data_IF_375098749414
#
_entry.id   IF_375098749414
#
_cell.length_a   1.000
_cell.length_b   1.000
_cell.length_c   1.000
_cell.angle_alpha   90.00
_cell.angle_beta   90.00
_cell.angle_gamma   90.00
#
_symmetry.space_group_name_H-M   'P 1'
#
loop_
_entity.id
_entity.type
_entity.pdbx_description
1 polymer ?
#
# COMPACT_ATOMS: atom_id res chain seq x y z
N UNK A 1 47.78 -40.40 -17.39
CA UNK A 1 48.12 -38.56 -17.01
C UNK A 1 46.95 -37.76 -18.37
N UNK A 2 45.73 -37.41 -17.05
CA UNK A 2 45.11 -36.67 -17.75
C UNK A 2 43.62 -37.08 -16.79
N UNK A 3 43.45 -36.17 -15.83
CA UNK A 3 42.46 -36.61 -14.64
C UNK A 3 42.32 -35.56 -13.99
N UNK A 4 42.42 -34.63 -14.22
CA UNK A 4 41.59 -33.34 -13.51
C UNK A 4 41.52 -32.18 -14.20
N UNK A 5 40.43 -31.60 -14.47
CA UNK A 5 39.98 -30.30 -14.34
C UNK A 5 38.31 -30.51 -14.53
N UNK A 6 37.48 -30.76 -13.62
CA UNK A 6 36.12 -30.48 -13.70
C UNK A 6 35.38 -30.11 -12.13
N UNK A 7 35.93 -29.35 -11.97
CA UNK A 7 35.74 -28.88 -10.57
C UNK A 7 36.32 -26.90 -10.50
N UNK A 8 35.13 -26.77 -11.66
CA UNK A 8 34.94 -25.15 -11.35
C UNK A 8 33.27 -24.66 -12.12
N UNK A 9 32.84 -24.20 -11.33
CA UNK A 9 31.63 -23.11 -11.33
C UNK A 9 30.08 -24.21 -11.48
N UNK A 10 29.68 -24.28 -10.40
CA UNK A 10 28.19 -24.27 -10.26
C UNK A 10 27.63 -22.92 -9.92
N UNK A 11 27.33 -22.14 -10.48
CA UNK A 11 26.34 -21.08 -10.65
C UNK A 11 25.35 -21.15 -9.79
N UNK A 12 25.99 -20.57 -8.07
CA UNK A 12 24.80 -20.42 -6.90
C UNK A 12 23.62 -19.72 -7.31
N UNK A 13 22.80 -20.22 -7.51
CA UNK A 13 21.58 -20.07 -8.09
C UNK A 13 20.67 -19.44 -6.79
N UNK A 14 21.26 -18.35 -6.33
CA UNK A 14 20.87 -17.62 -5.39
C UNK A 14 19.62 -17.13 -5.97
N UNK A 15 17.79 -17.60 -5.41
CA UNK A 15 17.24 -16.82 -5.23
C UNK A 15 17.38 -15.67 -6.16
N UNK A 16 17.00 -15.30 -7.42
CA UNK A 16 16.44 -14.40 -8.65
C UNK A 16 14.53 -14.34 -8.59
N UNK A 17 14.05 -15.59 -7.33
CA UNK A 17 12.60 -15.81 -6.98
C UNK A 17 12.05 -14.61 -6.13
N UNK A 18 13.17 -13.70 -5.13
CA UNK A 18 13.19 -13.04 -4.49
C UNK A 18 12.87 -11.67 -5.39
N UNK A 19 13.04 -11.11 -6.48
CA UNK A 19 13.46 -10.21 -7.08
C UNK A 19 12.40 -9.11 -7.67
N UNK A 20 11.60 -10.05 -7.74
CA UNK A 20 10.20 -9.57 -8.76
C UNK A 20 8.56 -9.03 -8.61
N UNK A 21 8.82 -9.08 -7.02
CA UNK A 21 7.08 -8.98 -6.73
C UNK A 21 6.95 -7.13 -6.99
N UNK A 22 6.80 -7.04 -8.18
CA UNK A 22 6.94 -5.65 -8.81
C UNK A 22 5.72 -4.01 -8.56
N UNK A 23 4.25 -4.80 -8.29
CA UNK A 23 3.29 -4.13 -8.01
C UNK A 23 2.55 -4.41 -7.18
N UNK A 24 2.66 -5.35 -6.22
CA UNK A 24 1.96 -5.63 -4.87
C UNK A 24 2.87 -4.46 -3.84
N UNK A 25 3.88 -4.25 -3.83
CA UNK A 25 4.46 -3.33 -3.09
C UNK A 25 3.92 -1.52 -3.04
N UNK A 26 3.04 -1.20 -3.79
CA UNK A 26 2.88 0.06 -3.70
C UNK A 26 1.84 0.12 -3.04
N UNK A 27 0.55 -0.52 -3.09
CA UNK A 27 -0.48 -0.76 -2.91
C UNK A 27 -0.99 -1.79 -1.91
N UNK A 28 0.21 -3.04 -2.00
CA UNK A 28 0.23 -4.32 -1.40
C UNK A 28 1.29 -4.68 -0.87
N UNK A 29 1.62 -4.25 1.04
CA UNK A 29 2.74 -4.90 1.52
C UNK A 29 2.84 -6.22 1.98
N UNK A 30 3.45 -7.11 1.39
CA UNK A 30 3.32 -8.60 1.37
C UNK A 30 3.83 -8.82 3.18
N UNK A 31 3.37 -9.73 3.62
CA UNK A 31 3.42 -10.20 5.26
C UNK A 31 4.45 -11.01 4.74
N UNK A 32 5.80 -10.88 5.09
CA UNK A 32 6.76 -12.10 5.33
C UNK A 32 6.05 -12.96 6.22
N UNK A 33 6.76 -14.24 5.86
CA UNK A 33 6.64 -15.47 6.57
C UNK A 33 7.22 -15.19 7.88
N UNK A 34 6.40 -14.86 8.92
CA UNK A 34 6.59 -14.84 10.18
C UNK A 34 7.35 -16.34 10.43
N UNK A 35 8.48 -16.77 10.74
CA UNK A 35 9.07 -18.15 11.60
C UNK A 35 8.51 -17.61 12.80
N UNK A 36 7.21 -18.26 13.62
CA UNK A 36 7.36 -18.55 14.73
C UNK A 36 8.79 -19.02 15.43
N UNK A 37 9.12 -18.43 16.31
CA UNK A 37 9.51 -18.33 17.01
C UNK A 37 9.23 -18.19 19.01
N UNK A 38 7.73 -18.73 19.17
CA UNK A 38 7.41 -18.40 20.36
C UNK A 38 8.49 -18.89 21.73
N UNK A 39 8.41 -17.71 21.84
CA UNK A 39 9.22 -17.33 23.27
C UNK A 39 7.96 -17.13 24.75
N UNK A 40 7.82 -18.18 25.08
CA UNK A 40 7.20 -18.46 26.45
C UNK A 40 7.51 -17.41 27.42
N UNK A 41 6.83 -16.56 27.49
CA UNK A 41 6.92 -15.28 28.93
C UNK A 41 6.15 -15.99 29.92
N UNK A 42 6.71 -16.51 30.82
CA UNK A 42 6.15 -16.52 32.26
C UNK A 42 6.22 -15.14 32.76
N UNK A 43 4.28 -15.07 33.04
CA UNK A 43 3.55 -14.15 34.09
C UNK A 43 3.66 -14.24 35.20
N UNK A 44 4.66 -13.49 35.99
CA UNK A 44 4.62 -13.32 37.07
C UNK A 44 3.15 -12.73 37.92
N UNK A 45 2.71 -13.12 39.42
CA UNK A 45 1.48 -12.06 39.55
C UNK A 45 1.34 -10.60 39.01
N UNK A 46 0.76 -9.80 38.88
CA UNK A 46 0.30 -8.84 38.95
C UNK A 46 -0.07 -7.98 40.38
N UNK A 47 1.32 -7.07 39.73
CA UNK A 47 1.40 -5.52 40.90
C UNK A 47 0.15 -4.97 40.70
N UNK A 48 -0.39 -4.38 41.81
CA UNK A 48 -1.52 -3.86 41.76
C UNK A 48 -1.24 -2.66 40.93
N UNK A 49 -2.40 -1.68 40.06
CA UNK A 49 -2.33 -0.51 39.79
C UNK A 49 -1.45 0.19 38.66
N UNK A 50 -1.20 -0.70 37.09
CA UNK A 50 -0.93 0.14 36.25
C UNK A 50 -1.93 -0.48 35.06
N UNK A 51 -3.14 1.09 35.22
CA UNK A 51 -3.64 1.01 33.84
C UNK A 51 -2.61 1.17 32.63
N UNK A 52 -2.56 0.21 32.06
CA UNK A 52 -2.27 0.04 30.53
C UNK A 52 -2.82 1.18 30.04
N UNK A 53 -2.64 2.27 29.65
CA UNK A 53 -3.01 2.80 28.26
C UNK A 53 -2.96 3.00 27.53
N UNK A 54 -3.14 1.91 26.48
CA UNK A 54 -3.07 1.64 25.23
C UNK A 54 -2.95 2.96 24.56
N UNK A 55 -2.19 3.68 24.38
CA UNK A 55 -1.99 5.29 24.17
C UNK A 55 -2.93 5.12 22.71
N UNK A 56 -3.57 6.45 22.80
CA UNK A 56 -4.58 6.85 21.53
C UNK A 56 -4.30 6.01 20.52
N UNK A 57 -4.20 5.39 19.30
CA UNK A 57 -3.90 5.74 17.67
C UNK A 57 -4.43 7.70 17.36
N UNK A 58 -3.63 8.13 16.41
CA UNK A 58 -3.82 8.69 16.08
C UNK A 58 -5.22 9.30 15.51
N UNK A 59 -5.91 10.18 16.04
CA UNK A 59 -7.56 10.22 14.83
C UNK A 59 -7.09 10.64 13.60
N UNK A 60 -8.58 9.80 13.30
CA UNK A 60 -8.60 10.28 11.41
C UNK A 60 -9.28 11.41 11.37
N UNK A 61 -8.75 12.64 10.97
CA UNK A 61 -9.72 13.83 11.40
C UNK A 61 -10.54 13.73 9.79
N UNK A 62 -11.21 14.62 9.42
CA UNK A 62 -12.42 15.04 8.67
C UNK A 62 -11.78 15.45 7.15
N UNK A 63 -12.27 15.60 6.38
CA UNK A 63 -11.63 16.03 5.02
C UNK A 63 -11.51 17.17 5.47
N UNK A 64 -10.43 18.60 4.36
CA UNK A 64 -10.50 19.49 4.17
C UNK A 64 -11.96 20.08 3.25
N UNK A 65 -13.06 20.90 3.92
CA UNK A 65 -14.12 21.06 3.73
C UNK A 65 -14.20 21.24 1.91
N UNK A 66 -12.82 21.85 1.34
CA UNK A 66 -12.51 22.50 -0.03
C UNK A 66 -12.46 21.18 -0.68
N UNK A 67 -11.70 20.04 -0.13
CA UNK A 67 -11.36 18.68 -0.52
C UNK A 67 -12.31 18.15 -1.34
N UNK A 68 -12.02 18.04 -2.74
CA UNK A 68 -12.98 17.52 -3.84
C UNK A 68 -12.47 15.94 -4.05
N UNK A 69 -12.99 14.81 -4.30
CA UNK A 69 -13.06 13.52 -4.28
C UNK A 69 -13.02 13.28 -5.69
N UNK A 70 -11.89 12.22 -6.31
CA UNK A 70 -11.92 12.65 -7.90
C UNK A 70 -13.38 11.93 -8.46
N UNK A 71 -13.87 11.89 -8.39
CA UNK A 71 -14.96 10.93 -8.55
C UNK A 71 -15.42 11.01 -10.13
N UNK A 72 -15.70 9.48 -10.54
CA UNK A 72 -15.47 9.74 -11.93
C UNK A 72 -14.64 9.45 -12.48
N UNK A 73 -13.27 10.06 -11.92
CA UNK A 73 -12.09 10.51 -12.78
C UNK A 73 -11.49 8.43 -12.60
N UNK A 74 -10.22 8.39 -13.19
CA UNK A 74 -9.57 7.25 -13.49
C UNK A 74 -8.05 7.92 -13.55
N UNK A 75 -7.38 7.97 -13.29
CA UNK A 75 -5.98 8.13 -13.32
C UNK A 75 -4.71 6.74 -13.90
N UNK A 76 -4.46 6.97 -15.10
CA UNK A 76 -3.93 6.52 -15.91
C UNK A 76 -2.59 5.98 -15.26
N UNK A 77 -0.98 5.13 -14.65
CA UNK A 77 0.07 5.55 -14.82
C UNK A 77 1.05 4.59 -15.56
N UNK A 78 2.28 4.92 -15.73
CA UNK A 78 3.20 4.03 -16.10
C UNK A 78 4.19 3.73 -14.85
N UNK A 79 4.39 2.65 -15.08
CA UNK A 79 5.05 1.80 -13.85
C UNK A 79 6.31 1.76 -14.22
N UNK A 80 7.65 2.63 -14.02
CA UNK A 80 8.96 2.25 -14.21
C UNK A 80 9.86 1.80 -13.02
N UNK A 81 10.60 1.05 -13.55
CA UNK A 81 11.48 0.12 -13.08
C UNK A 81 13.27 0.42 -12.87
N UNK A 82 13.91 0.99 -12.09
CA UNK A 82 15.09 1.38 -12.80
C UNK A 82 14.97 2.43 -14.16
N UNK A 83 14.67 2.43 -15.11
CA UNK A 83 15.21 3.25 -16.34
C UNK A 83 14.21 2.26 -17.88
N UNK A 84 13.51 1.25 -17.42
CA UNK A 84 12.11 0.29 -18.28
C UNK A 84 10.84 0.81 -17.21
N UNK A 85 10.09 0.57 -18.29
CA UNK A 85 8.15 0.70 -18.41
C UNK A 85 8.55 -0.72 -18.17
N UNK A 86 8.34 -1.00 -16.50
CA UNK A 86 7.58 -2.39 -16.22
C UNK A 86 6.02 -2.71 -16.13
N UNK A 87 5.16 -1.52 -16.46
CA UNK A 87 4.15 -1.81 -16.75
C UNK A 87 3.07 -0.34 -17.10
N UNK A 88 1.45 -0.89 -16.50
CA UNK A 88 0.72 0.41 -16.21
C UNK A 88 -0.27 0.06 -14.69
N UNK A 89 -0.58 0.70 -14.67
CA UNK A 89 -1.41 1.38 -13.59
C UNK A 89 -2.94 1.85 -13.71
N UNK A 90 -4.13 1.55 -13.62
CA UNK A 90 -5.24 2.27 -13.76
C UNK A 90 -5.91 2.65 -12.28
N UNK A 91 -6.36 3.89 -11.35
CA UNK A 91 -6.99 3.56 -10.46
C UNK A 91 -8.33 4.31 -10.60
N UNK A 92 -9.26 3.55 -9.95
CA UNK A 92 -10.68 4.86 -10.37
C UNK A 92 -11.56 4.91 -9.23
N UNK A 93 -11.59 6.28 -9.06
CA UNK A 93 -12.68 6.23 -8.18
C UNK A 93 -14.16 6.63 -8.06
N UNK A 94 -15.08 5.98 -7.62
CA UNK A 94 -16.93 6.67 -7.99
C UNK A 94 -17.41 6.37 -6.59
N UNK A 95 -18.40 7.14 -6.49
CA UNK A 95 -18.69 7.84 -5.04
C UNK A 95 -20.23 6.46 -5.02
N UNK A 96 -20.69 5.89 -4.23
CA UNK A 96 -21.81 5.55 -3.73
C UNK A 96 -22.56 5.51 -2.76
N UNK A 97 -23.63 6.56 -2.82
CA UNK A 97 -23.85 7.39 -0.90
C UNK A 97 -23.41 8.25 -0.46
N UNK A 98 -23.07 7.13 0.74
CA UNK A 98 -21.59 8.02 1.46
C UNK A 98 -20.42 7.38 1.34
N UNK A 99 -20.29 6.29 0.73
CA UNK A 99 -19.11 5.45 0.45
C UNK A 99 -18.25 6.21 -0.51
N UNK A 100 -17.00 5.79 -1.07
CA UNK A 100 -15.92 6.26 -1.65
C UNK A 100 -15.78 4.34 -1.79
N UNK A 101 -16.13 4.01 -3.34
CA UNK A 101 -15.26 2.96 -4.35
C UNK A 101 -14.03 2.88 -4.53
N UNK A 102 -13.04 2.63 -4.57
CA UNK A 102 -11.58 2.40 -5.47
C UNK A 102 -11.00 1.43 -6.14
N UNK A 103 -11.72 1.43 -7.40
CA UNK A 103 -10.67 0.45 -7.74
C UNK A 103 -9.83 0.76 -8.40
N UNK A 104 -8.32 -0.60 -8.34
CA UNK A 104 -7.25 -0.77 -9.64
C UNK A 104 -7.05 -1.75 -9.99
N UNK A 105 -6.28 -1.64 -11.22
CA UNK A 105 -5.32 -2.60 -11.87
C UNK A 105 -3.88 -2.55 -11.84
N UNK A 106 -3.48 -3.35 -11.83
CA UNK A 106 -2.10 -2.70 -12.18
C UNK A 106 -1.19 -4.37 -13.11
N UNK A 107 -1.02 -4.27 -14.63
CA UNK A 107 -0.67 -5.21 -15.35
C UNK A 107 0.90 -4.91 -15.82
N UNK A 108 1.88 -5.72 -15.49
CA UNK A 108 3.25 -5.93 -16.58
C UNK A 108 2.99 -5.90 -17.59
N UNK A 109 4.17 -4.99 -17.98
CA UNK A 109 4.17 -4.83 -20.22
C UNK A 109 5.68 -5.28 -20.56
N UNK A 110 6.38 -5.76 -21.67
CA UNK A 110 7.20 -5.45 -22.22
C UNK A 110 8.06 -6.88 -21.78
N UNK A 111 9.17 -6.62 -21.71
CA UNK A 111 10.56 -7.47 -21.03
C UNK A 111 9.94 -7.60 -19.54
N UNK A 112 9.21 -6.65 -18.32
CA UNK A 112 8.97 -6.91 -17.14
C UNK A 112 7.60 -7.78 -17.40
N UNK A 113 6.63 -8.24 -18.33
CA UNK A 113 5.68 -9.40 -18.32
C UNK A 113 5.92 -10.75 -18.68
N UNK A 114 7.41 -10.50 -19.53
CA UNK A 114 8.33 -12.10 -19.86
C UNK A 114 9.02 -12.47 -18.54
N UNK A 115 9.65 -11.70 -18.04
CA UNK A 115 10.96 -12.09 -16.79
C UNK A 115 9.48 -12.44 -15.32
N UNK A 116 8.61 -11.89 -15.35
CA UNK A 116 7.69 -11.76 -14.20
C UNK A 116 6.11 -11.46 -14.21
N UNK A 117 5.12 -11.69 -15.04
CA UNK A 117 3.99 -11.78 -15.26
C UNK A 117 2.81 -11.04 -13.84
N UNK A 118 2.54 -9.66 -13.99
CA UNK A 118 1.77 -9.54 -12.76
C UNK A 118 0.70 -8.53 -13.49
N UNK A 119 -0.52 -8.81 -12.50
CA UNK A 119 -1.90 -8.47 -13.45
C UNK A 119 -2.70 -9.13 -11.92
N UNK A 120 -2.77 -7.62 -11.05
CA UNK A 120 -3.67 -7.70 -9.58
C UNK A 120 -4.95 -6.80 -10.22
N UNK A 121 -5.75 -6.93 -9.16
CA UNK A 121 -6.59 -6.03 -8.63
C UNK A 121 -6.85 -5.73 -7.79
N UNK A 122 -7.24 -4.64 -7.46
CA UNK A 122 -7.82 -4.18 -6.07
C UNK A 122 -9.29 -3.53 -6.12
N UNK A 123 -10.54 -3.72 -4.86
CA UNK A 123 -10.98 -2.14 -4.53
C UNK A 123 -11.28 -2.37 -3.34
N UNK A 124 -11.27 -0.94 -2.76
CA UNK A 124 -11.25 -0.74 -1.23
C UNK A 124 -12.72 0.32 -1.56
N UNK A 125 -13.57 0.33 -0.16
CA UNK A 125 -14.53 0.69 0.12
C UNK A 125 -14.24 1.68 1.10
N UNK A 126 -14.56 3.09 1.39
CA UNK A 126 -14.47 3.56 2.81
C UNK A 126 -15.48 4.55 2.76
N UNK A 127 -16.02 4.88 3.88
CA UNK A 127 -16.40 6.13 4.49
C UNK A 127 -16.22 7.64 3.77
N UNK A 128 -16.90 8.19 3.41
CA UNK A 128 -16.22 9.56 2.44
C UNK A 128 -16.18 10.64 3.24
N UNK A 129 -16.96 10.47 4.72
CA UNK A 129 -16.75 11.41 5.83
C UNK A 129 -15.34 11.28 7.06
N UNK A 130 -15.72 9.78 7.46
CA UNK A 130 -14.49 9.82 8.23
C UNK A 130 -13.51 9.09 7.38
N UNK A 131 -13.14 8.27 6.63
CA UNK A 131 -12.36 7.89 6.01
C UNK A 131 -11.81 6.36 6.63
N UNK A 132 -13.06 5.88 7.30
CA UNK A 132 -12.89 4.62 7.92
C UNK A 132 -13.05 3.83 6.96
N UNK A 133 -12.24 3.11 6.60
CA UNK A 133 -12.37 1.61 5.82
C UNK A 133 -13.44 0.55 5.97
N UNK A 134 -14.19 -0.07 5.04
CA UNK A 134 -15.32 -0.75 5.34
C UNK A 134 -14.90 -2.18 4.40
N UNK A 135 -14.35 -2.21 3.90
CA UNK A 135 -13.56 -3.65 3.08
C UNK A 135 -12.95 -3.46 1.70
N UNK A 136 -12.00 -4.43 1.82
CA UNK A 136 -10.54 -3.96 0.60
C UNK A 136 -11.26 -5.77 0.13
N UNK A 137 -11.16 -5.65 -1.45
CA UNK A 137 -10.90 -6.86 -1.60
C UNK A 137 -9.39 -6.94 -2.51
N UNK A 138 -8.51 -8.11 -2.96
CA UNK A 138 -7.35 -7.73 -3.48
C UNK A 138 -7.33 -9.19 -4.18
N UNK A 139 -7.30 -9.67 -5.73
CA UNK A 139 -6.93 -10.13 -6.46
C UNK A 139 -4.94 -10.09 -6.73
N UNK A 140 -4.40 -10.97 -6.33
CA UNK A 140 -2.77 -11.07 -7.00
C UNK A 140 -2.87 -12.24 -7.81
N UNK A 141 -1.98 -11.51 -8.65
CA UNK A 141 -1.30 -12.24 -9.93
C UNK A 141 -0.18 -12.29 -10.31
N UNK A 142 0.55 -12.72 -9.28
CA UNK A 142 2.13 -11.90 -9.68
C UNK A 142 3.28 -13.49 -9.80
N UNK A 143 3.65 -13.62 -11.25
CA UNK A 143 4.40 -15.14 -11.54
C UNK A 143 3.92 -16.32 -10.80
N UNK A 144 4.26 -16.73 -9.79
CA UNK A 144 4.14 -18.39 -9.26
C UNK A 144 2.89 -17.85 -7.68
N UNK A 145 3.07 -16.48 -7.59
CA UNK A 145 1.86 -16.11 -6.35
C UNK A 145 0.85 -15.55 -6.83
N UNK A 146 -0.57 -16.42 -6.51
CA UNK A 146 -1.77 -15.95 -7.28
C UNK A 146 -2.72 -16.59 -5.63
N UNK A 147 -3.51 -15.50 -5.18
CA UNK A 147 -4.54 -15.27 -3.94
C UNK A 147 -5.49 -14.14 -4.55
N UNK A 148 -6.71 -14.65 -3.95
CA UNK A 148 -7.25 -13.73 -3.08
C UNK A 148 -7.64 -13.00 -1.74
N UNK A 149 -7.89 -12.03 -1.81
CA UNK A 149 -8.06 -11.26 0.25
C UNK A 149 -9.07 -10.66 0.46
N UNK A 150 -9.75 -10.95 0.81
CA UNK A 150 -10.66 -10.06 1.52
C UNK A 150 -10.67 -10.07 2.98
N UNK A 151 -10.43 -8.18 3.37
CA UNK A 151 -10.75 -7.66 4.99
C UNK A 151 -11.46 -6.55 4.75
N UNK A 152 -12.59 -6.79 5.78
CA UNK A 152 -14.10 -6.42 6.31
C UNK A 152 -13.39 -5.69 7.82
N UNK A 153 -14.42 -4.98 7.88
CA UNK A 153 -14.00 -3.75 9.07
C UNK A 153 -15.29 -3.96 9.89
N UNK A 154 -15.12 -4.35 11.24
CA UNK A 154 -16.13 -4.21 12.24
C UNK A 154 -16.16 -3.02 13.53
N UNK A 155 -16.56 -1.96 13.17
CA UNK A 155 -16.30 -1.01 14.59
C UNK A 155 -17.04 -0.96 15.25
N UNK A 156 -17.94 -1.43 15.79
CA UNK A 156 -18.93 -1.87 16.84
C UNK A 156 -18.21 -2.83 17.43
N UNK A 157 -17.67 -4.32 16.79
CA UNK A 157 -16.92 -5.53 17.32
C UNK A 157 -15.23 -4.22 17.84
N UNK A 158 -15.27 -3.54 17.10
CA UNK A 158 -13.69 -3.58 16.86
C UNK A 158 -12.55 -4.57 16.35
N UNK A 159 -13.07 -4.74 15.24
CA UNK A 159 -12.25 -5.79 14.85
C UNK A 159 -12.51 -5.83 13.14
N UNK A 160 -11.25 -6.29 12.61
CA UNK A 160 -10.79 -6.34 11.12
C UNK A 160 -11.22 -7.90 11.11
N UNK A 161 -11.19 -8.76 9.66
CA UNK A 161 -11.28 -9.85 9.55
C UNK A 161 -10.77 -10.28 7.85
N UNK A 162 -9.75 -10.91 7.97
CA UNK A 162 -8.71 -11.31 6.84
C UNK A 162 -9.35 -12.70 6.59
N UNK A 163 -9.85 -12.85 5.16
CA UNK A 163 -10.28 -13.92 3.97
C UNK A 163 -9.02 -14.08 3.57
N UNK A 164 -8.08 -15.00 3.52
CA UNK A 164 -7.20 -15.10 1.85
C UNK A 164 -7.33 -16.15 1.62
N UNK A 165 -7.05 -16.70 0.20
CA UNK A 165 -6.90 -17.90 -0.45
C UNK A 165 -6.20 -17.98 -1.55
N UNK A 166 -5.01 -18.85 -1.26
CA UNK A 166 -4.23 -19.86 -2.09
C UNK A 166 -4.92 -19.90 -3.29
N UNK A 167 -4.53 -19.18 -4.68
CA UNK A 167 -5.55 -20.02 -5.88
C UNK A 167 -4.93 -21.05 -6.62
N UNK A 168 -3.40 -21.45 -6.50
CA UNK A 168 -2.72 -22.80 -6.62
C UNK A 168 -3.00 -23.74 -5.96
N UNK A 169 -2.83 -23.94 -4.70
CA UNK A 169 -3.46 -25.05 -3.58
C UNK A 169 -4.42 -24.94 -3.08
N UNK A 170 -5.28 -23.73 -3.20
CA UNK A 170 -6.87 -23.89 -2.05
C UNK A 170 -6.63 -23.53 -1.16
N UNK A 171 -5.53 -23.47 0.01
CA UNK A 171 -4.87 -22.83 0.80
C UNK A 171 -5.87 -21.82 1.10
N UNK A 172 -6.36 -22.20 2.81
CA UNK A 172 -7.54 -20.33 3.07
C UNK A 172 -6.60 -20.52 4.48
N UNK A 173 -6.52 -18.99 4.63
CA UNK A 173 -6.36 -18.43 6.16
C UNK A 173 -7.11 -17.05 6.72
N UNK A 174 -7.74 -17.57 7.70
CA UNK A 174 -8.39 -16.54 8.10
C UNK A 174 -7.54 -15.88 9.33
N UNK A 175 -8.02 -14.69 9.90
CA UNK A 175 -7.40 -14.16 10.61
C UNK A 175 -8.24 -12.67 11.68
N UNK A 176 -8.21 -12.67 12.50
CA UNK A 176 -9.39 -11.63 13.75
C UNK A 176 -8.23 -10.96 13.72
N UNK A 177 -7.91 -9.26 13.66
CA UNK A 177 -7.21 -8.39 14.28
C UNK A 177 -7.93 -7.22 15.30
N UNK A 178 -7.82 -7.06 16.16
CA UNK A 178 -8.14 -5.44 17.30
C UNK A 178 -8.04 -4.53 15.98
N UNK A 179 -8.58 -3.59 16.31
CA UNK A 179 -8.83 -2.45 15.48
C UNK A 179 -9.43 -1.20 16.24
N UNK A 180 -8.45 0.17 16.19
CA UNK A 180 -9.01 1.26 16.53
C UNK A 180 -11.10 1.78 16.12
N UNK A 181 -11.01 2.76 16.96
CA UNK A 181 -12.14 2.83 16.44
C UNK A 181 -12.51 3.60 14.80
N UNK A 182 -11.37 4.10 14.32
CA UNK A 182 -11.43 3.94 12.80
C UNK A 182 -10.13 3.98 12.64
N UNK A 183 -10.03 3.04 11.02
CA UNK A 183 -8.34 2.67 10.54
C UNK A 183 -8.83 3.11 8.73
N UNK A 184 -7.81 3.64 8.63
CA UNK A 184 -7.70 3.23 7.01
C UNK A 184 -6.91 2.14 6.84
N UNK A 185 -7.63 1.76 5.16
CA UNK A 185 -6.35 0.45 4.43
C UNK A 185 -5.35 1.60 3.62
N UNK A 186 -4.55 0.81 2.91
CA UNK A 186 -3.23 1.41 2.44
C UNK A 186 -3.82 2.55 1.30
N UNK A 187 -4.85 2.01 0.74
CA UNK A 187 -5.65 2.60 -0.44
C UNK A 187 -6.48 4.08 0.21
N UNK A 188 -6.97 3.69 0.77
CA UNK A 188 -8.15 5.03 1.86
C UNK A 188 -7.27 5.56 2.56
N UNK A 189 -5.87 5.09 2.97
CA UNK A 189 -4.90 6.38 3.77
C UNK A 189 -4.17 7.37 2.69
N UNK A 190 -4.16 6.98 1.44
CA UNK A 190 -3.23 7.66 0.79
C UNK A 190 -4.55 8.83 -0.14
N UNK A 191 -5.22 8.67 -0.07
CA UNK A 191 -6.82 9.43 -0.97
C UNK A 191 -7.04 10.37 1.09
N UNK A 192 -7.06 9.53 2.12
CA UNK A 192 -6.93 10.21 3.35
C UNK A 192 -6.04 11.84 3.16
N UNK A 193 -4.37 11.18 2.77
CA UNK A 193 -3.28 11.97 3.14
C UNK A 193 -3.69 13.39 2.04
N UNK A 194 -4.27 13.08 0.58
CA UNK A 194 -4.52 13.84 -0.31
C UNK A 194 -5.61 14.99 -0.07
N UNK A 195 -6.52 14.41 1.23
CA UNK A 195 -7.49 14.99 1.64
C UNK A 195 -7.09 16.15 2.21
N UNK A 196 -6.00 16.13 3.16
CA UNK A 196 -5.51 17.15 4.20
C UNK A 196 -4.75 18.00 3.52
N UNK A 197 -4.66 19.03 4.42
CA UNK A 197 -4.03 20.86 3.96
C UNK A 197 -2.35 19.92 3.74
N UNK A 198 -1.91 20.04 2.52
CA UNK A 198 -0.46 19.74 2.07
C UNK A 198 0.48 20.85 2.23
N UNK A 199 0.51 21.56 3.40
CA UNK A 199 1.21 22.61 3.46
C UNK A 199 2.53 21.95 3.59
N UNK A 200 4.11 22.78 3.10
CA UNK A 200 5.10 22.26 3.15
C UNK A 200 5.39 22.08 5.21
N UNK A 201 6.46 21.56 5.72
CA UNK A 201 6.45 21.44 7.46
C UNK A 201 4.97 20.62 8.08
N UNK A 202 4.06 20.68 7.92
CA UNK A 202 2.83 19.89 8.23
C UNK A 202 3.43 18.34 8.45
N UNK A 203 3.11 17.67 9.54
CA UNK A 203 3.00 16.26 9.67
C UNK A 203 1.81 15.57 9.94
N UNK A 204 1.79 14.53 9.48
CA UNK A 204 0.16 13.52 9.85
C UNK A 204 0.52 12.45 10.13
N UNK A 205 0.13 11.78 11.18
CA UNK A 205 -0.20 10.47 11.38
C UNK A 205 -1.45 9.76 11.75
N UNK A 206 -1.71 8.68 11.40
CA UNK A 206 -2.78 7.74 11.12
C UNK A 206 -2.46 6.55 11.38
N UNK A 207 -3.51 5.69 11.39
CA UNK A 207 -3.67 4.13 11.86
C UNK A 207 -4.09 3.87 10.11
N UNK A 208 -3.13 2.43 10.27
CA UNK A 208 -3.09 1.75 8.78
C UNK A 208 -3.52 0.56 8.64
N UNK A 209 -4.27 -0.34 8.54
CA UNK A 209 -4.58 -1.83 8.27
C UNK A 209 -4.74 -2.45 7.42
N UNK A 210 -3.94 -3.35 6.96
CA UNK A 210 -3.72 -3.95 5.63
C UNK A 210 -3.89 -5.13 5.55
N UNK A 211 -5.21 -5.96 6.91
CA UNK A 211 -5.38 -7.05 7.05
C UNK A 211 -4.84 -7.91 7.97
N UNK A 212 -3.33 -7.48 8.86
CA UNK A 212 -2.91 -7.57 9.93
C UNK A 212 -3.09 -6.54 11.04
N UNK A 213 -1.91 -6.52 11.81
CA UNK A 213 -2.34 -5.36 12.66
C UNK A 213 -2.26 -3.97 12.42
N UNK A 214 -2.95 -3.38 12.71
CA UNK A 214 -2.67 -1.79 12.58
C UNK A 214 -1.78 -1.38 13.01
N UNK A 215 -1.08 -0.49 11.64
CA UNK A 215 0.20 -0.04 12.16
C UNK A 215 -0.35 1.61 12.07
N UNK A 216 0.87 2.39 12.42
CA UNK A 216 1.02 3.88 12.30
C UNK A 216 1.64 4.17 11.02
N UNK A 217 1.04 5.07 9.92
CA UNK A 217 1.90 6.02 9.16
C UNK A 217 2.21 7.35 9.45
N UNK A 218 3.17 7.46 9.16
CA UNK A 218 3.59 9.17 9.38
C UNK A 218 4.22 9.51 7.87
N UNK A 219 2.96 10.60 7.72
CA UNK A 219 3.46 11.56 6.81
C UNK A 219 3.90 12.81 6.52
N UNK A 220 4.91 13.34 6.11
CA UNK A 220 5.62 14.54 6.17
C UNK A 220 5.50 15.09 4.47
N UNK A 221 5.02 16.49 4.56
CA UNK A 221 5.17 17.63 3.90
C UNK A 221 6.32 18.06 3.68
N UNK A 222 7.21 17.55 2.52
CA UNK A 222 8.29 18.19 2.47
C UNK A 222 8.41 19.47 1.62
N UNK A 223 7.71 19.78 0.54
CA UNK A 223 7.97 20.64 0.01
C UNK A 223 7.37 20.96 -1.48
N UNK A 224 7.96 21.98 -2.40
CA UNK A 224 6.91 21.57 -3.48
C UNK A 224 8.02 21.83 -4.75
N UNK A 225 7.57 21.03 -5.73
CA UNK A 225 8.36 20.43 -6.89
C UNK A 225 7.71 21.05 -8.33
N UNK A 226 8.47 21.08 -9.24
CA UNK A 226 7.86 21.08 -10.73
C UNK A 226 8.07 19.78 -11.14
N UNK A 227 6.82 19.14 -11.40
CA UNK A 227 6.89 17.42 -11.64
C UNK A 227 6.86 17.63 -13.67
N UNK A 228 7.49 16.94 -14.37
CA UNK A 228 6.72 16.80 -15.51
C UNK A 228 6.66 15.24 -15.45
N UNK A 229 5.45 15.20 -16.44
CA UNK A 229 5.37 13.29 -16.10
C UNK A 229 4.41 13.57 -17.73
N UNK A 230 3.90 12.37 -18.16
CA UNK A 230 3.51 12.33 -19.37
C UNK A 230 1.78 13.14 -19.50
N UNK A 231 1.41 13.00 -18.46
CA UNK A 231 0.10 14.11 -18.67
C UNK A 231 0.63 15.46 -18.69
N UNK A 232 1.84 15.68 -18.28
CA UNK A 232 2.02 16.98 -18.59
C UNK A 232 3.13 17.76 -17.42
N UNK A 233 3.44 19.30 -17.02
CA UNK A 233 3.90 19.52 -16.32
C UNK A 233 2.88 20.37 -14.99
N UNK A 234 3.49 20.04 -14.17
CA UNK A 234 2.71 20.05 -12.58
C UNK A 234 3.20 20.98 -11.74
N UNK A 235 3.31 21.76 -10.94
CA UNK A 235 3.33 22.03 -9.78
C UNK A 235 2.77 21.19 -8.69
N UNK A 236 3.54 20.51 -7.96
CA UNK A 236 3.21 19.71 -7.16
C UNK A 236 3.85 19.78 -5.32
N UNK A 237 2.86 19.20 -4.70
CA UNK A 237 3.71 19.17 -3.06
C UNK A 237 3.81 17.59 -3.04
N UNK A 238 5.14 17.63 -2.54
CA UNK A 238 5.73 16.59 -2.17
C UNK A 238 5.69 16.35 -0.87
N UNK A 239 4.90 14.66 -0.74
CA UNK A 239 5.01 14.25 0.44
C UNK A 239 5.43 12.72 0.62
N UNK A 240 6.44 12.62 1.97
CA UNK A 240 6.97 11.07 1.78
C UNK A 240 5.90 10.76 3.20
N UNK A 241 5.89 9.10 3.31
CA UNK A 241 4.85 8.58 3.87
C UNK A 241 5.76 7.12 4.25
N UNK A 242 5.78 6.71 5.55
CA UNK A 242 6.73 5.56 6.35
C UNK A 242 5.40 4.88 7.22
N UNK A 243 5.98 3.82 7.62
CA UNK A 243 5.06 2.88 8.92
C UNK A 243 6.42 2.80 10.10
N UNK A 244 5.59 3.78 10.82
CA UNK A 244 5.86 3.80 12.40
C UNK A 244 6.32 3.01 13.30
N UNK A 245 4.98 2.13 13.22
CA UNK A 245 4.63 1.41 13.57
C UNK A 245 4.24 -0.40 12.92
N UNK A 246 4.29 -1.70 14.08
CA UNK A 246 3.52 -2.53 13.22
C UNK A 246 3.92 -3.36 12.34
N UNK A 247 3.51 -3.96 11.49
CA UNK A 247 3.92 -5.36 10.38
C UNK A 247 4.58 -4.32 8.79
N UNK A 248 4.50 -3.30 9.27
CA UNK A 248 4.45 -2.57 7.87
C UNK A 248 5.94 -1.44 8.34
N UNK A 249 6.77 -1.38 9.22
CA UNK A 249 8.07 -0.23 9.68
C UNK A 249 8.77 -1.19 8.76
N UNK A 250 9.88 -0.69 8.58
CA UNK A 250 10.97 -0.36 7.89
C UNK A 250 10.38 -1.38 6.62
N UNK A 251 9.33 -1.45 5.63
CA UNK A 251 9.01 -2.42 4.47
C UNK A 251 9.49 -1.17 3.17
N UNK A 252 9.33 -0.06 3.46
CA UNK A 252 9.75 0.91 2.96
C UNK A 252 9.41 2.39 2.74
N UNK A 253 9.66 3.25 2.03
CA UNK A 253 9.33 4.86 2.28
C UNK A 253 8.93 4.79 0.94
N UNK A 254 7.73 5.86 0.63
CA UNK A 254 6.80 6.04 -0.22
C UNK A 254 7.06 8.21 -0.25
N UNK A 255 7.38 8.19 -1.66
CA UNK A 255 7.17 9.82 -1.78
C UNK A 255 5.71 9.88 -2.60
N UNK A 256 4.96 10.87 -2.45
CA UNK A 256 3.85 11.41 -3.28
C UNK A 256 4.07 12.56 -4.05
N UNK A 257 3.72 13.05 -5.10
CA UNK A 257 3.51 14.28 -5.74
C UNK A 257 2.32 14.78 -5.96
N UNK A 258 1.87 15.15 -5.34
CA UNK A 258 0.42 16.00 -5.48
C UNK A 258 0.16 17.02 -5.68
N UNK A 259 -0.90 17.09 -6.90
CA UNK A 259 -0.72 18.78 -7.77
C UNK A 259 -0.75 19.83 -6.30
N UNK A 260 -0.31 21.14 -7.20
CA UNK A 260 -0.52 22.31 -5.81
C UNK A 260 -2.07 22.60 -6.18
N UNK A 261 -2.91 21.97 -6.28
CA UNK A 261 -4.40 22.71 -6.49
C UNK A 261 -5.02 22.03 -5.64
N UNK A 262 -6.49 22.20 -5.73
CA UNK A 262 -7.63 21.52 -4.62
C UNK A 262 -7.96 19.98 -4.81
N UNK A 263 -7.90 19.60 -6.14
CA UNK A 263 -7.32 18.00 -6.50
C UNK A 263 -6.47 17.89 -5.88
N UNK A 264 -5.71 17.78 -5.32
CA UNK A 264 -4.59 17.33 -5.38
C UNK A 264 -4.39 15.92 -5.64
N UNK A 265 -4.28 16.03 -7.19
CA UNK A 265 -3.72 14.98 -8.09
C UNK A 265 -2.93 14.38 -8.28
N UNK A 266 -2.90 12.92 -7.47
CA UNK A 266 -1.14 12.08 -7.58
C UNK A 266 -1.15 12.02 -8.70
N UNK A 267 0.33 13.16 -8.89
CA UNK A 267 0.84 13.22 -10.35
C UNK A 267 1.90 12.35 -10.74
N UNK A 268 3.03 12.04 -9.58
CA UNK A 268 3.56 10.91 -9.19
C UNK A 268 3.85 10.28 -7.94
N UNK A 269 4.33 8.94 -7.68
CA UNK A 269 4.77 7.98 -6.88
C UNK A 269 6.02 7.50 -6.95
N UNK A 270 6.56 7.47 -5.98
CA UNK A 270 8.08 6.64 -5.86
C UNK A 270 8.14 5.83 -4.25
N UNK A 271 8.08 4.71 -4.94
CA UNK A 271 8.42 3.68 -3.63
C UNK A 271 9.37 3.22 -3.91
N UNK A 272 10.42 3.61 -2.31
CA UNK A 272 11.88 2.55 -2.11
C UNK A 272 11.64 1.75 -1.23
N UNK A 273 11.77 0.42 -2.07
CA UNK A 273 11.41 -0.89 -1.40
C UNK A 273 13.08 -1.34 -1.09
N UNK A 274 13.26 -2.53 -0.21
CA UNK A 274 14.07 -3.28 0.29
C UNK A 274 14.96 -4.11 -1.09
N UNK A 275 14.34 -4.05 -1.99
CA UNK A 275 14.76 -4.84 -3.88
C UNK A 275 15.01 -3.74 -4.85
N UNK A 276 14.52 -2.35 -4.55
CA UNK A 276 14.60 -1.52 -5.36
C UNK A 276 13.34 -0.13 -5.53
N UNK A 277 13.79 0.61 -6.25
CA UNK A 277 12.86 1.55 -6.34
C UNK A 277 11.60 1.46 -7.78
N UNK A 278 10.50 1.43 -7.23
CA UNK A 278 9.55 1.70 -8.49
C UNK A 278 9.21 3.11 -8.21
N UNK A 279 8.37 3.99 -9.68
CA UNK A 279 8.01 5.02 -10.14
C UNK A 279 6.94 4.73 -11.09
N UNK A 280 5.87 5.73 -10.11
CA UNK A 280 4.65 5.94 -11.42
C UNK A 280 4.36 7.10 -11.39
N UNK A 281 4.35 7.47 -12.87
CA UNK A 281 4.00 8.62 -13.79
C UNK A 281 2.63 9.03 -14.24
N UNK A 282 1.90 10.14 -13.87
CA UNK A 282 0.82 9.72 -14.38
C UNK A 282 0.87 9.93 -15.58
N UNK A 283 0.01 9.27 -16.23
CA UNK A 283 0.27 9.06 -18.11
C UNK A 283 -0.91 10.23 -18.89
N UNK A 284 -2.29 9.76 -18.25
CA UNK A 284 -3.58 10.64 -18.55
C UNK A 284 -4.74 10.56 -17.50
N UNK A 285 -5.21 11.69 -17.17
CA UNK A 285 -6.99 11.54 -16.59
C UNK A 285 -7.84 10.85 -17.60
N UNK A 286 -8.59 9.61 -17.36
CA UNK A 286 -9.82 9.17 -18.11
C UNK A 286 -11.15 10.50 -16.97
N UNK A 287 -12.29 10.91 -17.43
CA UNK A 287 -13.40 10.99 -17.04
C UNK A 287 -14.37 10.16 -18.06
N UNK A 288 -15.45 9.80 -16.78
CA UNK A 288 -16.66 9.12 -17.32
C UNK A 288 -17.66 10.16 -17.84
#
# INVERSE_FOLDING_TARGET
MIRALSKLVRPQRRNIAHTLAFFSAVFFLYPARATEQGSIVTIGPPAQGSIVTIGPFAQIMAPAATYRFPDGQAYVYNAEWHFFTAGNSTVRMETNGTEQRVTGIADSAGMANVLYAVHDRFEARFDRKTFCSIEVTKHIEEGPHKRETKITFDYPKRKSFLNERNLKNGDSKYQENDIPPCVTDVVTGFYYLASLPLQPGNTYTFPVNDGGKTAEVTAHVEGKDKVKVPAGTFQAVRVSAEATSGNLKGRGKIWTWFSDDLNHTPVQMRAKLTWGTLLFRLQRVERR
#
